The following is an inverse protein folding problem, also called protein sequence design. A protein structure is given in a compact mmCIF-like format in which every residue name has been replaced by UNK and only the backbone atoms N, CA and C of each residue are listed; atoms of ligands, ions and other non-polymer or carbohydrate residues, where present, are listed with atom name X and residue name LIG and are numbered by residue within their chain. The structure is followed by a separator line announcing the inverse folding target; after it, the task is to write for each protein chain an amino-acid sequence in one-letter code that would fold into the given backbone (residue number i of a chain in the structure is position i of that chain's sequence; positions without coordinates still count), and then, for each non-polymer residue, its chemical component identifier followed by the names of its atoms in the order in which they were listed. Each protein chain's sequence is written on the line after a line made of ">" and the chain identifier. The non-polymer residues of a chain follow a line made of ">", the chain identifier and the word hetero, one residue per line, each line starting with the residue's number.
data_IF_805018452941
#
_entry.id   IF_805018452941
#
_cell.length_a   1.000
_cell.length_b   1.000
_cell.length_c   1.000
_cell.angle_alpha   90.00
_cell.angle_beta   90.00
_cell.angle_gamma   90.00
#
_symmetry.space_group_name_H-M   'P 1'
#
loop_
_entity.id
_entity.type
_entity.pdbx_description
1 polymer ?
#
# COMPACT_ATOMS: atom_id res chain seq x y z
N UNK A 1 18.54 19.15 6.38
CA UNK A 1 17.42 20.48 6.39
C UNK A 1 17.21 19.86 4.73
N UNK A 2 16.21 18.67 4.68
CA UNK A 2 15.26 18.03 3.34
C UNK A 2 14.35 18.62 3.32
N UNK A 3 14.78 19.63 1.71
CA UNK A 3 13.63 21.13 1.48
C UNK A 3 12.39 19.85 1.16
N UNK A 4 11.40 19.93 2.08
CA UNK A 4 10.04 19.25 1.81
C UNK A 4 9.29 20.40 0.00
N UNK A 5 9.88 19.42 -0.80
CA UNK A 5 9.05 20.05 -1.83
C UNK A 5 7.71 20.11 -1.68
N UNK A 6 7.12 20.93 -1.82
CA UNK A 6 5.22 20.97 -1.80
C UNK A 6 5.09 20.57 -3.54
N UNK A 7 4.05 19.26 -3.65
CA UNK A 7 3.79 19.15 -4.30
C UNK A 7 2.90 20.35 -4.13
N UNK A 8 1.94 20.97 -5.44
CA UNK A 8 0.90 22.07 -5.08
C UNK A 8 -0.30 20.71 -4.81
N UNK A 9 -0.49 20.70 -3.97
CA UNK A 9 -1.40 19.62 -3.22
C UNK A 9 -2.49 19.97 -4.25
N UNK A 10 -3.56 18.79 -4.61
CA UNK A 10 -4.12 18.43 -5.93
C UNK A 10 -5.82 19.40 -4.44
N UNK A 11 -5.62 20.38 -5.00
CA UNK A 11 -6.64 21.13 -4.02
C UNK A 11 -7.86 20.54 -3.98
N UNK A 12 -8.35 19.60 -3.31
CA UNK A 12 -9.78 18.80 -3.35
C UNK A 12 -10.50 18.34 -1.76
N UNK A 13 -11.64 18.74 -1.76
CA UNK A 13 -12.03 18.05 -0.66
C UNK A 13 -12.04 16.33 -0.77
N UNK A 14 -12.30 15.67 -0.08
CA UNK A 14 -12.89 13.98 -0.38
C UNK A 14 -14.19 13.89 0.57
N UNK A 15 -15.16 14.51 -0.30
CA UNK A 15 -16.56 14.12 0.52
C UNK A 15 -16.83 12.47 1.20
N UNK A 16 -17.38 12.21 2.10
CA UNK A 16 -17.62 11.08 2.76
C UNK A 16 -18.77 9.98 1.84
N UNK A 17 -19.40 10.29 0.93
CA UNK A 17 -19.95 9.43 -0.07
C UNK A 17 -19.40 8.91 -1.03
N UNK A 18 -17.97 9.32 -1.33
CA UNK A 18 -16.93 8.92 -2.26
C UNK A 18 -16.15 7.54 -1.19
N UNK A 19 -15.96 7.99 -0.21
CA UNK A 19 -15.14 6.75 0.30
C UNK A 19 -16.32 5.36 0.45
N UNK A 20 -15.26 4.02 0.24
CA UNK A 20 -15.12 2.89 0.09
C UNK A 20 -15.80 1.97 1.42
N UNK A 21 -17.35 2.13 1.77
CA UNK A 21 -17.25 2.02 3.12
C UNK A 21 -17.28 0.18 3.75
N UNK A 22 -17.37 -0.21 2.29
CA UNK A 22 -17.72 -2.10 2.36
C UNK A 22 -16.61 -2.44 1.19
N UNK A 23 -16.26 -4.17 1.39
CA UNK A 23 -16.19 -4.33 -0.13
C UNK A 23 -17.24 -4.77 -1.14
N UNK A 24 -16.61 -4.96 -2.38
CA UNK A 24 -17.41 -4.87 -3.47
C UNK A 24 -18.65 -6.37 -3.13
N UNK A 25 -18.33 -7.08 -2.90
CA UNK A 25 -19.06 -8.05 -2.35
C UNK A 25 -20.10 -8.46 -1.42
N UNK A 26 -20.29 -7.63 -0.42
CA UNK A 26 -21.10 -7.01 0.41
C UNK A 26 -22.16 -6.77 -0.26
N UNK A 27 -21.86 -6.03 -1.37
CA UNK A 27 -23.28 -5.64 -1.84
C UNK A 27 -23.81 -6.07 -3.55
N UNK A 28 -23.08 -8.00 -3.36
CA UNK A 28 -23.74 -8.54 -4.36
C UNK A 28 -22.91 -8.50 -5.72
N UNK A 29 -21.77 -7.62 -5.59
CA UNK A 29 -20.92 -7.38 -6.62
C UNK A 29 -19.67 -8.27 -6.51
N UNK A 30 -19.27 -8.60 -7.77
CA UNK A 30 -17.77 -9.71 -7.87
C UNK A 30 -16.62 -8.62 -7.62
N UNK A 31 -15.46 -9.12 -7.12
CA UNK A 31 -14.12 -9.06 -6.33
C UNK A 31 -13.96 -7.60 -7.60
N UNK A 32 -14.17 -7.95 -8.99
CA UNK A 32 -13.42 -6.99 -10.05
C UNK A 32 -14.38 -6.55 -10.47
N UNK A 33 -15.76 -6.36 -9.91
CA UNK A 33 -16.90 -5.43 -10.81
C UNK A 33 -16.33 -3.75 -9.84
N UNK A 34 -14.76 -3.65 -9.88
CA UNK A 34 -14.52 -2.01 -9.76
C UNK A 34 -14.41 -1.18 -10.24
N UNK A 35 -14.37 0.03 -10.58
CA UNK A 35 -14.43 1.24 -11.79
C UNK A 35 -12.55 1.33 -11.97
N UNK A 36 -12.15 1.33 -13.49
CA UNK A 36 -10.80 1.31 -13.23
C UNK A 36 -11.03 2.50 -14.90
N UNK A 37 -9.93 3.66 -13.91
CA UNK A 37 -10.27 4.82 -14.80
C UNK A 37 -8.37 4.92 -15.19
N UNK A 38 -8.29 5.23 -16.71
CA UNK A 38 -7.32 4.55 -17.42
C UNK A 38 -6.97 5.71 -17.83
N UNK A 39 -5.62 6.30 -17.85
CA UNK A 39 -4.88 7.53 -18.19
C UNK A 39 -3.69 6.90 -18.68
N UNK A 40 -3.46 7.94 -20.34
CA UNK A 40 -2.50 7.62 -21.31
C UNK A 40 -1.29 9.21 -21.31
N UNK A 41 -0.33 9.03 -20.27
CA UNK A 41 0.35 10.42 -20.42
C UNK A 41 1.10 11.18 -21.51
N UNK A 42 1.36 9.73 -22.43
CA UNK A 42 2.00 10.29 -23.52
C UNK A 42 1.35 11.39 -24.71
N UNK A 43 -0.40 10.90 -24.67
CA UNK A 43 -1.19 11.43 -25.37
C UNK A 43 -2.49 12.48 -24.05
N UNK A 44 -2.27 12.53 -23.08
CA UNK A 44 -2.72 12.96 -22.10
C UNK A 44 -4.58 12.98 -22.48
N UNK A 45 -5.13 11.53 -22.41
CA UNK A 45 -5.70 10.85 -22.91
C UNK A 45 -6.71 10.33 -21.75
N UNK A 46 -7.61 10.60 -21.61
CA UNK A 46 -8.51 9.66 -20.48
C UNK A 46 -9.80 9.16 -20.34
N UNK A 47 -9.73 7.67 -20.16
CA UNK A 47 -10.80 7.18 -19.92
C UNK A 47 -11.24 6.10 -19.29
N UNK A 48 -12.38 5.71 -19.48
CA UNK A 48 -13.13 4.82 -17.84
C UNK A 48 -13.62 3.87 -18.66
N UNK A 49 -13.23 2.45 -17.59
CA UNK A 49 -13.73 1.10 -17.80
C UNK A 49 -13.46 0.34 -16.62
N UNK A 50 -14.07 -0.63 -16.57
CA UNK A 50 -14.14 -2.00 -15.68
C UNK A 50 -13.23 -2.45 -15.15
N UNK A 51 -12.73 -2.91 -13.98
CA UNK A 51 -11.72 -3.35 -13.67
C UNK A 51 -11.14 -4.81 -14.74
N UNK A 52 -12.83 -5.58 -14.42
CA UNK A 52 -12.48 -6.78 -15.41
C UNK A 52 -12.11 -6.69 -17.00
N UNK A 53 -12.24 -5.64 -17.27
CA UNK A 53 -11.50 -5.63 -18.73
C UNK A 53 -9.68 -4.75 -19.11
N UNK A 54 -9.08 -4.75 -17.85
CA UNK A 54 -8.09 -4.71 -17.85
C UNK A 54 -6.53 -5.80 -18.85
N UNK A 55 -7.53 -7.09 -18.82
CA UNK A 55 -6.34 -7.70 -19.90
C UNK A 55 -6.65 -7.27 -21.60
N UNK A 56 -7.52 -6.76 -21.73
CA UNK A 56 -7.74 -5.68 -22.72
C UNK A 56 -6.71 -4.04 -22.94
N UNK A 57 -6.45 -3.72 -21.94
CA UNK A 57 -5.83 -2.71 -21.80
C UNK A 57 -4.04 -3.01 -21.76
N UNK A 58 -3.52 -3.76 -21.17
CA UNK A 58 -2.09 -4.15 -21.17
C UNK A 58 -2.08 -5.19 -22.61
N UNK A 59 -0.82 -5.20 -23.00
CA UNK A 59 -0.17 -5.26 -24.75
C UNK A 59 0.34 -6.89 -23.92
N UNK A 60 0.34 -7.70 -25.56
CA UNK A 60 1.19 -8.62 -25.17
C UNK A 60 2.67 -8.58 -25.37
N UNK A 61 3.59 -8.93 -24.17
CA UNK A 61 4.99 -8.06 -23.52
C UNK A 61 5.02 -7.94 -22.77
N UNK A 62 4.01 -6.92 -22.18
CA UNK A 62 3.75 -5.61 -21.00
C UNK A 62 4.44 -7.24 -19.53
N UNK A 63 4.98 -6.25 -18.68
CA UNK A 63 5.02 -7.71 -17.33
C UNK A 63 4.23 -6.42 -16.21
N UNK A 64 3.42 -6.97 -15.38
CA UNK A 64 2.73 -6.48 -14.59
C UNK A 64 3.53 -7.06 -13.41
N UNK A 65 4.12 -6.03 -12.72
CA UNK A 65 4.80 -6.68 -11.24
C UNK A 65 3.69 -6.38 -9.79
N UNK A 66 3.33 -7.45 -9.59
CA UNK A 66 2.73 -7.62 -8.17
C UNK A 66 3.54 -7.32 -6.89
N UNK A 67 2.60 -7.03 -5.57
CA UNK A 67 3.28 -7.28 -4.25
C UNK A 67 2.60 -8.34 -3.79
N UNK A 68 3.01 -9.51 -3.64
CA UNK A 68 2.80 -10.72 -2.87
C UNK A 68 2.93 -10.84 -1.44
N UNK A 69 2.90 -9.67 -0.87
CA UNK A 69 2.86 -9.59 0.67
C UNK A 69 1.53 -9.98 1.20
N UNK A 70 1.05 -10.94 2.42
CA UNK A 70 -0.44 -10.86 2.50
C UNK A 70 -0.43 -10.15 4.26
N UNK A 71 -1.71 -9.59 4.18
CA UNK A 71 -2.34 -8.99 5.37
C UNK A 71 -2.45 -9.58 6.31
N UNK A 72 -1.74 -9.32 7.88
CA UNK A 72 -1.53 -9.54 9.30
C UNK A 72 -3.10 -9.06 9.58
N UNK A 73 -3.69 -9.72 10.83
CA UNK A 73 -4.74 -9.42 11.86
C UNK A 73 -3.76 -8.14 12.61
N UNK A 74 -3.07 -7.26 12.13
CA UNK A 74 -2.06 -6.49 12.83
C UNK A 74 -2.68 -5.21 13.73
N UNK A 75 -4.33 -5.59 14.09
CA UNK A 75 -4.84 -4.91 15.75
C UNK A 75 -4.97 -5.99 16.97
N UNK A 76 -4.94 -5.55 17.67
CA UNK A 76 -4.79 -5.75 19.32
C UNK A 76 -5.09 -4.93 20.40
N UNK A 77 -6.63 -5.10 20.98
CA UNK A 77 -7.01 -4.50 22.04
C UNK A 77 -6.44 -5.13 23.24
N UNK A 78 -5.66 -4.35 24.11
CA UNK A 78 -5.17 -4.46 25.20
C UNK A 78 -6.21 -4.79 26.35
N UNK A 79 -5.95 -5.94 27.20
CA UNK A 79 -6.85 -6.63 28.27
C UNK A 79 -7.12 -5.41 29.63
N UNK A 80 -5.92 -4.94 30.06
CA UNK A 80 -6.42 -3.95 30.76
C UNK A 80 -6.79 -2.30 30.71
N UNK A 81 -7.58 -1.72 30.94
CA UNK A 81 -7.54 -0.49 30.71
C UNK A 81 -6.58 0.73 31.45
N UNK A 82 -6.22 1.42 30.09
CA UNK A 82 -5.35 2.16 30.39
C UNK A 82 -5.42 3.23 31.80
N UNK A 83 -4.79 3.15 32.81
CA UNK A 83 -5.51 4.94 33.58
C UNK A 83 -4.92 5.98 32.98
N UNK A 84 -6.58 7.05 33.12
CA UNK A 84 -6.93 8.10 32.61
C UNK A 84 -6.81 8.12 31.15
N UNK A 85 -6.81 6.44 29.90
CA UNK A 85 -6.86 6.83 28.81
C UNK A 85 -8.00 5.90 28.69
N UNK A 86 -8.33 4.93 29.73
CA UNK A 86 -9.26 3.62 28.76
C UNK A 86 -8.88 2.42 27.61
N UNK A 87 -9.74 1.82 27.31
CA UNK A 87 -9.26 0.82 26.48
C UNK A 87 -8.46 1.66 25.34
N UNK A 88 -7.16 0.91 25.11
CA UNK A 88 -6.20 0.80 24.18
C UNK A 88 -5.92 -0.35 22.98
N UNK A 89 -6.38 -0.06 21.85
CA UNK A 89 -5.07 -0.67 20.87
C UNK A 89 -4.43 -0.65 20.13
N UNK A 90 -3.38 -1.86 20.12
CA UNK A 90 -2.12 -1.35 19.37
C UNK A 90 -2.17 -1.89 18.30
N UNK A 91 -1.80 -1.07 17.31
CA UNK A 91 -1.81 -1.64 15.93
C UNK A 91 0.14 -1.78 15.54
N UNK A 92 0.49 -2.84 15.18
CA UNK A 92 1.50 -3.51 14.99
C UNK A 92 1.55 -2.89 13.21
N UNK A 93 3.20 -1.89 12.87
CA UNK A 93 3.09 -1.72 12.10
C UNK A 93 4.06 -2.47 11.37
N UNK A 94 4.67 -2.65 11.22
CA UNK A 94 6.35 -3.46 10.51
C UNK A 94 7.54 -3.90 11.62
N UNK A 95 7.95 -5.12 10.95
CA UNK A 95 9.19 -5.40 11.82
C UNK A 95 10.65 -4.69 11.25
N UNK A 96 11.08 -4.75 12.34
CA UNK A 96 12.60 -4.00 12.75
C UNK A 96 13.63 -5.06 12.50
N UNK A 97 14.83 -4.70 11.71
CA UNK A 97 15.87 -5.38 11.44
C UNK A 97 16.46 -5.88 12.50
N UNK A 98 16.13 -5.18 14.06
CA UNK A 98 16.71 -5.79 15.21
C UNK A 98 15.88 -6.88 16.19
N UNK A 99 14.62 -7.12 15.21
CA UNK A 99 13.56 -8.18 15.70
C UNK A 99 12.73 -7.52 16.42
N UNK A 100 12.70 -6.36 17.00
CA UNK A 100 11.56 -5.51 17.67
C UNK A 100 10.61 -4.83 16.69
N UNK A 101 9.34 -4.07 16.59
CA UNK A 101 8.25 -4.11 15.72
C UNK A 101 7.98 -2.17 16.08
N UNK A 102 7.68 -1.95 15.04
CA UNK A 102 6.96 -0.52 15.17
C UNK A 102 5.59 -0.47 15.34
N UNK A 103 5.22 -0.29 16.56
CA UNK A 103 3.56 -0.23 16.66
C UNK A 103 3.09 1.09 17.10
N UNK A 104 1.80 1.44 16.60
CA UNK A 104 1.05 2.46 16.68
C UNK A 104 0.22 2.34 18.22
N UNK A 105 -0.04 3.20 19.41
CA UNK A 105 -1.03 2.91 20.05
C UNK A 105 -1.79 4.29 19.81
N UNK A 106 -3.46 3.31 19.85
CA UNK A 106 -4.24 3.57 19.80
C UNK A 106 -5.82 4.00 20.87
N UNK A 107 -6.30 5.40 21.23
CA UNK A 107 -7.76 5.16 22.01
C UNK A 107 -9.01 4.35 21.27
N UNK A 108 -9.37 3.78 22.27
CA UNK A 108 -10.86 3.29 21.97
C UNK A 108 -10.48 1.51 21.52
N UNK A 109 -11.50 0.98 21.76
CA UNK A 109 -11.70 -0.37 21.55
C UNK A 109 -13.05 -0.73 20.77
N UNK A 110 -13.10 -0.73 19.66
CA UNK A 110 -13.48 -1.13 18.69
C UNK A 110 -14.02 -0.55 17.22
N UNK A 111 -14.96 0.58 16.92
CA UNK A 111 -15.69 1.14 15.63
C UNK A 111 -14.59 2.51 15.09
N UNK A 112 -14.31 3.11 15.94
CA UNK A 112 -13.05 4.44 15.65
C UNK A 112 -12.36 4.35 16.87
N UNK A 113 -10.97 4.15 16.53
CA UNK A 113 -9.87 5.06 17.56
C UNK A 113 -9.50 5.75 17.35
N UNK A 114 -8.63 6.30 17.94
CA UNK A 114 -7.76 7.84 17.55
C UNK A 114 -6.00 7.43 17.54
N UNK A 115 -5.05 7.85 17.16
CA UNK A 115 -4.19 8.15 17.76
C UNK A 115 -3.55 8.77 19.08
N UNK A 116 -2.95 7.81 19.41
CA UNK A 116 -2.56 7.92 21.22
C UNK A 116 -1.73 8.82 21.18
N UNK A 117 -1.53 10.33 21.47
CA UNK A 117 0.08 10.75 21.48
C UNK A 117 0.68 10.73 22.67
N UNK A 118 1.22 10.18 23.27
CA UNK A 118 1.71 9.94 24.44
C UNK A 118 2.22 8.26 25.09
N UNK A 119 3.07 8.10 25.68
CA UNK A 119 3.86 7.46 26.41
C UNK A 119 4.80 7.51 26.59
N UNK A 120 5.69 6.41 27.68
CA UNK A 120 6.87 6.57 28.00
C UNK A 120 7.57 5.24 27.53
N UNK A 121 9.12 5.33 27.46
CA UNK A 121 9.59 3.90 27.35
C UNK A 121 9.90 3.00 28.63
N UNK A 122 9.67 2.24 28.51
CA UNK A 122 9.62 1.20 29.53
C UNK A 122 8.16 0.42 29.78
N UNK A 123 7.01 1.42 29.42
CA UNK A 123 5.67 1.25 29.27
C UNK A 123 5.55 -0.97 28.68
N UNK A 124 4.55 -0.84 29.85
CA UNK A 124 4.40 -2.39 29.20
C UNK A 124 2.84 -2.74 29.35
N UNK A 125 2.22 -3.16 27.98
CA UNK A 125 1.05 -3.88 28.15
C UNK A 125 0.49 -4.63 27.91
N UNK A 126 -0.42 -5.14 28.94
CA UNK A 126 -1.23 -6.41 28.53
C UNK A 126 -2.40 -6.84 28.22
N UNK A 127 -1.78 -7.86 26.76
CA UNK A 127 -2.17 -8.28 25.75
C UNK A 127 -3.23 -9.65 26.15
N UNK A 128 -4.55 -10.11 24.87
CA UNK A 128 -4.92 -10.98 25.06
C UNK A 128 -3.86 -12.29 25.50
N UNK A 129 -3.91 -13.84 26.25
CA UNK A 129 -2.93 -14.74 26.45
C UNK A 129 -1.92 -14.69 26.82
N UNK A 130 -1.93 -13.85 28.16
CA UNK A 130 -1.03 -13.43 28.91
C UNK A 130 0.58 -12.72 28.66
N UNK A 131 0.33 -12.49 27.49
CA UNK A 131 1.21 -12.01 26.39
C UNK A 131 1.68 -10.22 27.06
N UNK A 132 2.76 -9.69 27.24
CA UNK A 132 3.21 -8.72 27.24
C UNK A 132 3.89 -7.78 26.03
N UNK A 133 3.56 -6.68 25.72
CA UNK A 133 4.14 -5.83 24.99
C UNK A 133 5.00 -4.69 25.89
N UNK A 134 5.66 -4.97 25.09
CA UNK A 134 6.80 -3.21 26.12
C UNK A 134 7.34 -2.49 25.73
N UNK A 135 7.05 -1.43 25.10
CA UNK A 135 7.53 -0.14 24.38
C UNK A 135 9.19 0.42 24.93
N UNK A 136 10.05 0.29 24.12
CA UNK A 136 11.47 0.45 24.06
C UNK A 136 11.69 2.15 24.02
N UNK A 137 11.31 2.30 22.63
CA UNK A 137 12.45 3.69 22.02
C UNK A 137 10.96 4.31 21.23
N UNK A 138 10.87 5.69 21.47
CA UNK A 138 10.10 6.40 20.48
C UNK A 138 10.55 6.68 19.15
N UNK A 139 9.77 6.38 18.30
CA UNK A 139 10.91 6.14 16.88
C UNK A 139 10.07 7.50 16.26
N UNK A 140 8.56 8.10 16.48
CA UNK A 140 7.84 9.24 15.62
C UNK A 140 7.18 9.58 16.72
N UNK A 141 6.08 10.14 15.99
CA UNK A 141 5.22 11.28 17.11
C UNK A 141 4.20 9.94 17.50
N UNK A 142 3.90 9.31 16.82
CA UNK A 142 2.92 8.12 16.73
C UNK A 142 3.08 6.81 17.00
N UNK A 143 4.34 6.32 16.45
CA UNK A 143 5.16 5.38 16.42
C UNK A 143 6.49 4.99 17.67
N UNK A 144 6.20 3.82 17.97
CA UNK A 144 7.10 3.04 18.94
C UNK A 144 7.61 1.95 18.85
N UNK A 145 9.06 1.42 19.02
CA UNK A 145 9.42 0.80 19.26
C UNK A 145 9.00 -0.27 20.05
N UNK A 146 9.04 -1.71 19.54
CA UNK A 146 8.40 -2.42 21.10
C UNK A 146 8.09 -4.06 20.37
N UNK A 147 8.64 -4.82 21.65
CA UNK A 147 9.11 -5.68 21.72
C UNK A 147 7.68 -6.65 22.67
N UNK A 148 7.47 -7.95 21.75
CA UNK A 148 6.33 -8.68 22.57
C UNK A 148 6.93 -10.27 23.47
N UNK A 149 7.03 -10.48 24.31
CA UNK A 149 6.85 -11.57 24.98
C UNK A 149 6.99 -12.55 24.45
N UNK A 150 6.54 -12.40 23.07
CA UNK A 150 6.25 -14.31 22.28
C UNK A 150 6.46 -13.69 20.31
N UNK A 151 6.68 -14.37 19.59
CA UNK A 151 6.45 -14.36 18.21
C UNK A 151 5.52 -14.05 17.50
N UNK A 152 5.89 -12.78 16.94
CA UNK A 152 4.57 -11.62 16.53
C UNK A 152 3.40 -11.92 15.79
N UNK A 153 4.28 -12.51 14.97
CA UNK A 153 2.99 -13.31 13.53
C UNK A 153 1.82 -14.36 13.94
N UNK A 154 2.69 -15.29 14.38
CA UNK A 154 1.67 -16.41 15.46
C UNK A 154 0.67 -15.96 16.11
N UNK A 155 1.57 -15.10 16.72
CA UNK A 155 0.17 -14.36 18.24
C UNK A 155 -1.12 -13.30 17.43
N UNK A 156 -0.47 -12.22 16.42
CA UNK A 156 -1.51 -11.59 15.60
C UNK A 156 -2.47 -12.74 14.74
N UNK A 157 -1.91 -13.66 14.23
CA UNK A 157 -3.05 -14.81 13.13
C UNK A 157 -3.69 -15.43 14.30
N UNK A 158 -4.12 -15.55 15.49
CA UNK A 158 -4.45 -16.16 17.01
C UNK A 158 -5.39 -14.97 17.25
N UNK A 159 -5.00 -13.73 17.75
CA UNK A 159 -5.70 -13.05 18.58
C UNK A 159 -6.10 -11.43 17.91
N UNK A 160 -5.34 -10.96 16.94
CA UNK A 160 -5.56 -10.04 15.94
C UNK A 160 -6.85 -10.20 15.41
N UNK A 161 -6.65 -8.73 15.12
CA UNK A 161 -7.96 -8.82 14.10
C UNK A 161 -7.66 -7.68 12.82
N UNK A 162 -8.10 -7.24 11.43
CA UNK A 162 -7.70 -6.30 10.70
C UNK A 162 -7.77 -5.01 11.16
N UNK A 163 -6.79 -3.99 10.72
CA UNK A 163 -6.82 -2.44 11.02
C UNK A 163 -8.11 -2.13 10.13
N UNK A 164 -8.88 -1.14 11.10
CA UNK A 164 -10.11 -0.64 10.37
C UNK A 164 -9.76 0.65 11.05
N UNK A 165 -10.26 1.43 9.73
CA UNK A 165 -10.11 2.87 9.77
C UNK A 165 -11.71 3.55 10.12
N UNK A 166 -11.69 4.84 10.31
CA UNK A 166 -13.44 5.28 10.74
C UNK A 166 -14.48 5.16 9.59
N UNK A 167 -13.76 5.50 8.33
CA UNK A 167 -14.50 5.42 7.19
C UNK A 167 -15.44 4.15 6.70
N UNK A 168 -14.81 2.87 7.63
CA UNK A 168 -15.38 1.37 7.31
C UNK A 168 -16.05 1.14 8.73
N UNK A 169 -17.61 1.21 9.03
CA UNK A 169 -18.14 1.03 9.78
C UNK A 169 -18.88 -0.23 10.11
N UNK A 170 -18.46 -1.64 10.09
CA UNK A 170 -17.93 -3.04 10.35
C UNK A 170 -17.14 -3.74 10.52
N UNK A 171 -16.91 -4.43 11.27
CA UNK A 171 -15.50 -5.11 10.52
C UNK A 171 -15.88 -5.87 9.48
N UNK A 172 -14.68 -6.38 8.69
CA UNK A 172 -14.74 -7.33 7.48
C UNK A 172 -13.60 -8.12 8.17
N UNK A 173 -13.63 -9.82 8.04
CA UNK A 173 -12.84 -11.01 7.75
C UNK A 173 -10.97 -10.42 6.96
N UNK A 174 -10.65 -11.59 7.86
CA UNK A 174 -9.18 -11.17 7.15
C UNK A 174 -8.87 -11.26 5.35
N UNK A 175 -9.61 -12.21 4.85
CA UNK A 175 -9.89 -12.26 3.27
C UNK A 175 -10.54 -11.37 2.72
N UNK A 176 -10.98 -10.22 3.53
CA UNK A 176 -11.83 -9.06 2.59
C UNK A 176 -10.59 -8.00 2.25
N UNK A 177 -9.57 -8.11 3.37
CA UNK A 177 -8.04 -7.60 2.95
C UNK A 177 -7.06 -7.97 2.78
N UNK A 178 -7.50 -9.15 1.78
CA UNK A 178 -6.09 -10.18 0.85
C UNK A 178 -6.29 -9.88 -0.32
N UNK A 179 -4.94 -9.92 -1.46
CA UNK A 179 -5.14 -10.39 -2.81
C UNK A 179 -4.68 -11.62 -3.31
N UNK A 180 -5.36 -11.91 -4.02
CA UNK A 180 -5.28 -13.32 -4.60
C UNK A 180 -4.02 -13.85 -4.60
N UNK A 181 -2.77 -12.61 -4.45
CA UNK A 181 -1.21 -13.03 -4.55
C UNK A 181 -0.92 -13.29 -3.17
N UNK A 182 -1.54 -12.96 -2.16
CA UNK A 182 -0.81 -12.95 -0.84
C UNK A 182 -0.12 -14.37 -0.13
N UNK A 183 0.97 -14.30 -0.53
CA UNK A 183 1.84 -15.43 0.17
C UNK A 183 2.42 -14.79 1.59
N UNK A 184 2.30 -14.26 1.50
CA UNK A 184 4.49 -13.92 2.48
C UNK A 184 3.32 -13.15 3.61
N UNK A 185 3.22 -13.26 5.05
CA UNK A 185 2.74 -12.73 6.09
C UNK A 185 3.60 -11.80 6.26
N UNK A 186 2.71 -9.95 6.78
CA UNK A 186 4.24 -9.17 7.10
C UNK A 186 3.66 -7.65 7.04
N UNK A 187 2.17 -7.81 5.75
CA UNK A 187 1.76 -6.49 5.87
C UNK A 187 0.81 -5.86 7.03
N UNK A 188 0.71 -4.80 8.19
CA UNK A 188 -0.36 -4.29 8.56
C UNK A 188 -1.40 -4.14 7.46
N UNK A 189 -0.98 -3.13 6.44
CA UNK A 189 -1.97 -2.95 5.54
C UNK A 189 -2.15 -3.66 4.28
N UNK A 190 -3.45 -3.81 3.55
CA UNK A 190 -3.30 -4.37 2.21
C UNK A 190 -2.73 -3.59 1.10
N UNK A 191 -2.02 -4.11 0.19
CA UNK A 191 -1.72 -3.45 -0.68
C UNK A 191 -2.87 -3.54 -2.12
N UNK A 192 -3.42 -2.25 -1.74
CA UNK A 192 -4.95 -2.35 -1.84
C UNK A 192 -5.15 -2.15 -3.79
N UNK A 193 -4.54 -1.69 -4.25
CA UNK A 193 -4.37 -1.86 -5.69
C UNK A 193 -4.43 -3.28 -6.63
N UNK A 194 -4.58 -4.44 -5.98
CA UNK A 194 -4.15 -5.47 -5.87
C UNK A 194 -5.78 -6.20 -5.94
N UNK A 195 -6.21 -5.60 -5.12
CA UNK A 195 -7.43 -6.15 -4.46
C UNK A 195 -8.13 -6.72 -5.43
N UNK A 196 -8.82 -5.78 -6.28
CA UNK A 196 -9.38 -6.48 -7.35
C UNK A 196 -9.26 -7.43 -8.39
N UNK A 197 -7.95 -7.92 -8.57
CA UNK A 197 -7.75 -9.28 -9.05
C UNK A 197 -8.58 -10.23 -8.42
N UNK A 198 -8.46 -11.38 -9.27
CA UNK A 198 -9.38 -12.55 -9.67
C UNK A 198 -8.52 -13.61 -10.47
N UNK A 199 -8.44 -15.19 -10.02
CA UNK A 199 -7.96 -16.05 -10.79
C UNK A 199 -8.19 -15.82 -12.24
N UNK A 200 -9.66 -15.39 -13.01
CA UNK A 200 -10.04 -15.33 -14.02
C UNK A 200 -9.07 -14.27 -14.67
N UNK A 201 -8.63 -13.00 -13.72
CA UNK A 201 -8.05 -11.69 -14.31
C UNK A 201 -6.60 -12.13 -14.71
N UNK A 202 -6.26 -12.90 -13.77
CA UNK A 202 -4.62 -13.32 -13.81
C UNK A 202 -4.38 -14.45 -15.30
N UNK A 203 -5.29 -15.53 -15.10
CA UNK A 203 -5.54 -16.39 -16.84
C UNK A 203 -6.00 -15.24 -17.81
N UNK A 204 -6.57 -14.53 -17.48
CA UNK A 204 -6.92 -13.81 -18.74
C UNK A 204 -5.65 -12.83 -19.37
N UNK A 205 -5.06 -12.50 -18.70
CA UNK A 205 -3.67 -11.43 -18.94
C UNK A 205 -2.41 -12.58 -19.30
N UNK A 206 -2.45 -13.73 -18.81
CA UNK A 206 -1.35 -14.99 -18.78
C UNK A 206 -1.60 -15.05 -20.35
N UNK A 207 -2.83 -15.59 -20.67
CA UNK A 207 -3.24 -15.86 -22.02
C UNK A 207 -3.22 -14.91 -22.91
N UNK A 208 -2.93 -13.73 -22.64
CA UNK A 208 -2.89 -12.56 -23.51
C UNK A 208 -1.60 -12.45 -23.78
N UNK A 209 -0.78 -12.76 -23.06
CA UNK A 209 1.25 -12.72 -23.50
C UNK A 209 1.27 -11.59 -22.61
N UNK A 210 0.79 -11.26 -21.13
CA UNK A 210 0.75 -10.40 -20.39
C UNK A 210 2.01 -11.44 -19.39
N UNK A 211 3.33 -11.03 -18.68
CA UNK A 211 3.30 -11.71 -17.77
C UNK A 211 3.60 -11.34 -16.47
N UNK A 212 3.31 -11.53 -15.41
CA UNK A 212 3.38 -11.34 -13.86
C UNK A 212 4.59 -11.84 -12.84
N UNK A 213 5.15 -10.98 -12.42
CA UNK A 213 6.23 -11.31 -11.50
C UNK A 213 6.00 -10.83 -10.24
N UNK A 214 6.69 -11.16 -9.02
CA UNK A 214 5.93 -11.15 -7.74
C UNK A 214 7.24 -10.10 -6.76
N UNK A 215 7.17 -9.06 -6.15
CA UNK A 215 7.96 -8.62 -5.26
C UNK A 215 7.13 -8.42 -4.05
N UNK A 216 7.79 -8.27 -2.74
CA UNK A 216 7.54 -8.33 -1.05
C UNK A 216 7.87 -6.99 -0.84
N UNK A 217 6.69 -6.34 -0.58
CA UNK A 217 7.39 -5.23 0.31
C UNK A 217 5.54 -5.37 1.27
N UNK A 218 6.49 -5.27 3.09
CA UNK A 218 5.34 -5.46 3.89
C UNK A 218 5.00 -3.76 4.45
N UNK A 219 3.62 -4.19 4.07
CA UNK A 219 3.39 -2.29 4.08
C UNK A 219 3.56 -2.35 5.93
N UNK A 220 3.59 -1.27 6.26
CA UNK A 220 3.56 -0.77 7.71
C UNK A 220 2.23 -0.26 7.90
N UNK A 221 1.16 0.64 9.23
CA UNK A 221 0.39 1.54 9.31
C UNK A 221 0.19 2.58 8.55
N UNK A 222 -1.03 2.78 7.88
CA UNK A 222 -0.71 3.94 7.01
C UNK A 222 -1.34 4.79 7.94
N UNK A 223 -1.81 6.30 6.91
CA UNK A 223 -1.63 7.95 7.43
C UNK A 223 -0.66 8.22 7.91
N UNK A 224 0.37 8.97 6.71
CA UNK A 224 1.00 9.63 7.33
C UNK A 224 -0.08 10.94 7.38
N UNK A 225 -0.16 11.58 8.28
CA UNK A 225 -0.87 13.33 8.44
C UNK A 225 0.13 13.60 7.91
N UNK A 226 -0.25 14.34 6.92
CA UNK A 226 0.44 15.28 6.14
C UNK A 226 1.79 15.89 6.49
N UNK A 227 3.10 15.61 6.31
CA UNK A 227 3.93 16.10 6.98
C UNK A 227 4.90 15.05 6.96
N UNK A 228 4.81 13.67 7.54
CA UNK A 228 5.68 12.81 8.14
C UNK A 228 6.32 12.20 7.14
N UNK A 229 7.42 11.47 6.69
CA UNK A 229 8.01 10.89 5.67
C UNK A 229 7.49 9.40 6.14
N UNK A 230 7.83 9.25 4.70
CA UNK A 230 7.30 7.62 4.85
C UNK A 230 8.44 6.86 5.23
N UNK A 231 7.37 5.79 6.51
CA UNK A 231 8.84 4.94 7.30
C UNK A 231 9.68 3.95 6.56
N UNK A 232 10.68 3.39 7.03
CA UNK A 232 11.64 2.27 6.58
C UNK A 232 10.14 1.09 6.50
N UNK A 233 10.06 0.13 5.51
CA UNK A 233 9.09 -0.94 4.92
C UNK A 233 10.18 -2.11 4.93
N UNK A 234 9.97 -2.88 4.40
CA UNK A 234 10.51 -4.34 4.21
C UNK A 234 10.23 -4.63 2.79
N UNK A 235 11.41 -4.74 2.05
CA UNK A 235 10.78 -5.20 0.91
C UNK A 235 11.96 -6.60 0.45
N UNK A 236 11.58 -7.32 -0.52
CA UNK A 236 12.38 -8.25 -1.59
C UNK A 236 12.12 -7.91 -2.83
N UNK A 237 13.07 -8.01 -3.89
CA UNK A 237 12.67 -7.87 -5.18
C UNK A 237 13.93 -9.52 -6.00
N UNK A 238 12.79 -10.30 -5.73
CA UNK A 238 13.61 -12.02 -6.07
C UNK A 238 14.32 -11.60 -7.46
N UNK A 239 15.87 -12.21 -7.83
CA UNK A 239 16.51 -12.59 -8.61
C UNK A 239 16.08 -12.68 -10.04
N UNK A 240 15.05 -13.74 -10.20
CA UNK A 240 14.06 -14.23 -11.27
C UNK A 240 13.11 -12.27 -11.58
N UNK A 241 12.66 -11.80 -10.54
CA UNK A 241 11.26 -10.88 -10.63
C UNK A 241 12.52 -9.69 -11.51
N UNK A 242 13.68 -9.66 -11.14
CA UNK A 242 14.59 -8.17 -11.88
C UNK A 242 15.23 -8.75 -13.24
N UNK A 243 14.97 -9.84 -13.69
CA UNK A 243 15.93 -10.27 -14.39
C UNK A 243 14.77 -10.30 -15.39
N UNK A 244 13.39 -10.50 -15.45
CA UNK A 244 12.03 -10.11 -16.13
C UNK A 244 11.81 -9.05 -16.53
N UNK A 245 11.82 -7.81 -15.22
CA UNK A 245 11.91 -6.51 -15.47
C UNK A 245 12.94 -5.66 -16.56
N UNK A 246 14.16 -6.82 -16.66
CA UNK A 246 15.48 -6.49 -17.55
C UNK A 246 15.09 -6.43 -18.94
N UNK A 247 14.77 -7.94 -19.10
CA UNK A 247 14.21 -8.66 -19.82
C UNK A 247 12.81 -7.67 -20.68
N UNK A 248 11.82 -7.51 -20.53
CA UNK A 248 11.12 -6.97 -20.52
C UNK A 248 11.36 -5.72 -21.13
N UNK A 249 11.79 -4.55 -20.28
CA UNK A 249 12.40 -3.39 -21.09
C UNK A 249 13.69 -3.71 -22.40
N UNK A 250 14.35 -4.73 -21.96
CA UNK A 250 15.23 -4.79 -23.50
C UNK A 250 14.34 -5.53 -24.32
N UNK A 251 13.16 -5.78 -24.64
CA UNK A 251 12.52 -6.13 -25.99
C UNK A 251 11.02 -4.90 -25.95
N UNK A 252 11.53 -3.89 -25.70
CA UNK A 252 10.31 -2.87 -25.82
C UNK A 252 9.05 -2.95 -25.29
N UNK A 253 8.96 -4.04 -24.13
CA UNK A 253 7.66 -4.04 -23.39
C UNK A 253 7.61 -3.27 -22.26
N UNK A 254 6.71 -3.22 -21.54
CA UNK A 254 6.11 -2.02 -20.42
C UNK A 254 6.37 -2.56 -19.18
N UNK A 255 7.03 -2.13 -18.03
CA UNK A 255 7.09 -2.76 -16.70
C UNK A 255 5.72 -1.97 -15.72
N UNK A 256 4.52 -2.35 -15.54
CA UNK A 256 3.09 -2.08 -14.71
C UNK A 256 3.10 -2.38 -13.78
N UNK A 257 3.23 -1.35 -12.35
CA UNK A 257 3.38 -1.84 -11.25
C UNK A 257 1.81 -1.74 -10.90
N UNK A 258 1.87 -3.12 -10.01
CA UNK A 258 -0.01 -2.84 -9.39
C UNK A 258 0.20 -2.58 -7.56
N UNK A 259 0.77 -1.16 -7.42
CA UNK A 259 0.26 -0.58 -6.69
C UNK A 259 2.07 0.42 -6.39
N UNK A 260 1.27 1.58 -5.34
CA UNK A 260 2.49 2.36 -5.03
C UNK A 260 3.79 1.39 -4.24
N UNK A 261 3.41 0.54 -3.67
CA UNK A 261 4.43 -0.43 -2.87
C UNK A 261 5.25 -1.03 -3.56
N UNK A 262 5.17 -1.21 -4.83
CA UNK A 262 5.64 -2.31 -6.02
C UNK A 262 6.64 -1.19 -6.57
N UNK A 263 6.20 0.15 -6.75
CA UNK A 263 6.85 1.15 -7.57
C UNK A 263 8.36 1.44 -6.25
N UNK A 264 7.91 1.35 -5.18
CA UNK A 264 8.94 1.64 -4.00
C UNK A 264 9.82 0.06 -4.30
N UNK A 265 9.59 -0.94 -4.08
CA UNK A 265 10.40 -2.19 -4.32
C UNK A 265 10.73 -2.13 -5.53
N UNK A 266 10.71 -1.86 -6.63
CA UNK A 266 10.90 -1.95 -7.72
C UNK A 266 12.62 -0.69 -7.72
N UNK A 267 12.12 0.68 -7.50
CA UNK A 267 12.90 2.15 -7.80
C UNK A 267 14.22 1.68 -6.49
N UNK A 268 13.98 0.75 -5.23
CA UNK A 268 14.58 0.66 -4.23
C UNK A 268 15.42 -0.57 -5.39
N UNK A 269 15.30 -1.74 -5.79
CA UNK A 269 16.25 -2.33 -6.45
C UNK A 269 16.99 -1.61 -7.68
N UNK A 270 16.44 -0.85 -8.18
CA UNK A 270 17.24 -0.01 -9.37
C UNK A 270 18.05 1.29 -8.76
N UNK A 271 17.62 1.62 -7.58
CA UNK A 271 19.00 2.55 -6.67
C UNK A 271 19.88 1.74 -5.85
N UNK A 272 19.68 0.49 -5.62
CA UNK A 272 20.44 -0.13 -5.32
C UNK A 272 21.64 -0.91 -6.06
N UNK A 273 21.27 -1.06 -7.41
CA UNK A 273 22.22 -1.12 -8.57
C UNK A 273 23.09 -0.13 -9.14
N UNK A 274 22.74 0.52 -8.68
CA UNK A 274 23.28 2.17 -9.05
C UNK A 274 23.06 2.92 -10.46
N UNK A 275 23.32 3.71 -10.76
CA UNK A 275 23.41 4.67 -11.83
C UNK A 275 24.06 4.21 -13.22
N UNK A 276 25.32 3.33 -12.67
CA UNK A 276 26.46 3.24 -13.32
C UNK A 276 25.61 1.92 -14.41
N UNK A 277 24.31 1.32 -13.96
CA UNK A 277 23.43 -0.06 -14.21
C UNK A 277 22.86 0.23 -15.31
N UNK A 278 22.58 1.71 -15.65
CA UNK A 278 21.74 2.25 -16.82
C UNK A 278 20.38 1.79 -16.54
N UNK A 279 19.68 1.83 -15.69
CA UNK A 279 18.49 2.08 -15.28
C UNK A 279 17.75 0.56 -15.31
N UNK A 280 18.82 -0.57 -14.80
CA UNK A 280 18.71 -1.94 -14.53
C UNK A 280 18.25 -2.28 -13.10
N UNK A 281 17.36 -3.05 -12.90
CA UNK A 281 16.90 -3.90 -11.42
C UNK A 281 18.00 -4.93 -11.25
N UNK A 282 18.29 -4.68 -9.77
CA UNK A 282 19.04 -6.08 -9.33
C UNK A 282 18.59 -6.84 -8.10
N UNK A 283 18.52 -7.89 -8.05
CA UNK A 283 18.15 -8.58 -6.48
C UNK A 283 18.29 -7.79 -5.44
N UNK A 284 17.18 -7.67 -4.63
CA UNK A 284 17.82 -6.80 -3.88
C UNK A 284 16.97 -7.04 -2.69
N UNK A 285 16.90 -6.94 -1.49
CA UNK A 285 16.05 -7.23 -0.10
C UNK A 285 17.15 -6.37 1.05
N UNK A 286 15.52 -6.05 1.86
CA UNK A 286 16.09 -5.23 2.95
C UNK A 286 14.92 -4.01 3.14
N UNK A 287 15.14 -2.68 4.01
CA UNK A 287 14.59 -1.85 4.07
C UNK A 287 15.00 -0.66 3.51
N UNK A 288 13.56 -0.15 2.78
CA UNK A 288 13.45 1.19 1.60
C UNK A 288 12.23 2.29 1.87
N UNK A 289 13.34 3.32 2.90
CA UNK A 289 13.18 4.68 2.87
C UNK A 289 12.81 5.43 1.27
N UNK A 290 13.10 4.63 0.36
CA UNK A 290 13.08 5.47 -0.87
C UNK A 290 12.09 6.01 -1.21
N UNK A 291 11.74 7.50 -1.55
CA UNK A 291 10.36 8.21 -2.13
C UNK A 291 10.47 9.09 -3.16
N UNK A 292 9.78 8.32 -3.73
CA UNK A 292 9.30 8.56 -5.64
C UNK A 292 8.76 9.46 -5.88
N UNK A 293 8.87 10.89 -6.34
CA UNK A 293 8.43 11.65 -6.82
C UNK A 293 8.68 12.26 -8.14
N UNK A 294 7.91 13.19 -8.31
CA UNK A 294 8.55 13.78 -10.11
C UNK A 294 9.92 14.28 -9.91
N UNK A 295 10.37 14.97 -9.06
CA UNK A 295 11.76 15.13 -9.31
C UNK A 295 12.80 13.90 -8.91
N UNK A 296 12.69 12.85 -8.14
CA UNK A 296 13.53 11.79 -8.47
C UNK A 296 13.02 10.59 -9.62
N UNK A 297 11.82 10.62 -10.26
CA UNK A 297 11.35 9.89 -10.86
C UNK A 297 11.40 9.16 -11.23
N UNK A 298 11.11 8.13 -11.79
CA UNK A 298 11.41 6.17 -12.20
C UNK A 298 11.87 5.64 -13.07
N UNK A 299 12.82 4.75 -12.82
CA UNK A 299 14.01 4.11 -13.77
C UNK A 299 13.57 2.91 -13.99
N UNK A 300 12.92 2.32 -13.48
CA UNK A 300 12.04 0.50 -14.51
C UNK A 300 10.92 0.45 -14.36
N UNK A 301 10.36 1.32 -14.13
CA UNK A 301 8.77 1.07 -14.06
C UNK A 301 7.95 1.81 -14.89
N UNK A 302 7.27 1.97 -16.19
CA UNK A 302 6.49 2.53 -17.22
C UNK A 302 5.32 3.22 -17.05
N UNK A 303 4.82 2.27 -16.26
CA UNK A 303 3.20 2.18 -15.94
C UNK A 303 2.48 2.01 -14.28
N UNK A 304 1.61 2.78 -13.92
CA UNK A 304 1.36 2.36 -12.16
C UNK A 304 -0.75 2.07 -12.49
N UNK A 305 -0.79 1.23 -11.73
CA UNK A 305 -1.90 0.86 -11.44
C UNK A 305 -2.41 0.98 -10.46
N UNK A 306 -3.13 1.58 -9.07
CA UNK A 306 -3.27 2.36 -8.05
C UNK A 306 -4.57 2.34 -7.90
N UNK A 307 -4.74 2.98 -6.23
CA UNK A 307 -6.27 3.05 -6.06
C UNK A 307 -6.34 4.78 -6.06
N UNK A 308 -7.56 5.52 -5.76
CA UNK A 308 -7.68 6.73 -5.49
C UNK A 308 -7.25 7.31 -4.32
N UNK A 309 -6.29 8.30 -4.01
CA UNK A 309 -5.59 8.33 -2.81
C UNK A 309 -6.12 9.92 -2.64
N UNK A 310 -6.47 10.18 -1.07
CA UNK A 310 -6.11 11.37 -0.51
C UNK A 310 -5.71 12.52 -0.95
N UNK A 311 -6.41 13.68 -0.97
CA UNK A 311 -5.15 15.18 -1.03
C UNK A 311 -4.24 15.26 0.11
N UNK A 312 -3.20 15.59 -0.20
CA UNK A 312 -1.46 15.55 0.32
C UNK A 312 -1.33 14.36 0.49
N UNK A 313 -1.71 13.48 0.69
CA UNK A 313 -1.45 11.91 0.40
C UNK A 313 0.02 11.79 0.08
N UNK A 314 1.09 10.93 0.55
CA UNK A 314 2.74 10.76 -0.17
C UNK A 314 2.57 10.06 -1.12
N UNK A 315 1.49 9.23 -1.25
CA UNK A 315 1.16 7.96 -2.94
C UNK A 315 1.10 9.87 -4.24
N UNK A 316 0.13 10.72 -3.70
CA UNK A 316 -0.05 11.72 -5.10
C UNK A 316 1.47 12.22 -5.10
N UNK A 317 2.15 12.50 -4.54
CA UNK A 317 3.57 12.59 -4.85
C UNK A 317 4.35 11.61 -5.62
N UNK A 318 4.08 10.46 -5.58
CA UNK A 318 4.40 9.40 -6.57
C UNK A 318 3.57 9.32 -7.94
N UNK A 319 2.40 9.44 -8.04
CA UNK A 319 1.56 10.08 -9.46
C UNK A 319 2.40 10.66 -10.24
N UNK A 320 2.76 12.08 -9.32
CA UNK A 320 3.45 13.00 -10.07
C UNK A 320 5.24 12.39 -11.28
N UNK A 321 5.37 11.52 -10.12
CA UNK A 321 6.15 10.87 -11.39
C UNK A 321 6.27 10.01 -13.14
N UNK A 322 4.79 9.79 -12.78
CA UNK A 322 3.87 8.78 -14.15
C UNK A 322 2.99 10.01 -14.87
N UNK A 323 2.93 11.19 -14.70
CA UNK A 323 1.97 11.63 -14.92
C UNK A 323 2.19 13.45 -14.59
N UNK A 324 1.66 14.56 -15.67
CA UNK A 324 1.63 16.07 -15.57
C UNK A 324 0.34 16.27 -14.35
N UNK A 325 0.48 17.61 -13.91
CA UNK A 325 -0.27 18.20 -12.91
C UNK A 325 -1.43 18.46 -13.81
N UNK A 326 -1.67 19.16 -14.90
CA UNK A 326 -2.93 18.99 -15.39
C UNK A 326 -3.72 17.68 -15.98
N UNK A 327 -3.21 16.30 -16.27
CA UNK A 327 -3.86 15.24 -16.06
C UNK A 327 -3.73 14.66 -14.62
N UNK A 328 -3.28 14.67 -13.66
CA UNK A 328 -3.18 14.79 -12.75
C UNK A 328 -4.75 15.01 -11.96
N UNK A 329 -4.91 16.15 -12.33
CA UNK A 329 -6.21 17.34 -11.78
C UNK A 329 -7.33 16.80 -12.50
N UNK A 330 -7.51 16.46 -14.25
CA UNK A 330 -8.56 16.49 -14.86
C UNK A 330 -8.96 14.89 -13.78
N UNK A 331 -7.76 13.69 -13.86
CA UNK A 331 -8.42 12.68 -13.59
C UNK A 331 -9.14 12.57 -12.22
N UNK A 332 -8.30 13.27 -11.15
CA UNK A 332 -9.21 13.25 -9.76
C UNK A 332 -10.57 13.97 -9.99
N UNK A 333 -10.99 15.09 -10.88
CA UNK A 333 -12.33 15.67 -10.99
C UNK A 333 -13.05 15.23 -11.81
N UNK A 334 -12.67 13.99 -12.75
CA UNK A 334 -13.13 13.07 -13.09
C UNK A 334 -13.52 11.70 -12.52
N UNK A 335 -13.32 11.66 -11.49
CA UNK A 335 -12.95 10.24 -10.43
C UNK A 335 -14.34 11.21 -9.20
N UNK A 336 -13.79 12.50 -9.18
CA UNK A 336 -15.17 12.81 -7.93
C UNK A 336 -16.65 12.87 -8.98
N UNK A 337 -16.70 13.97 -9.81
CA UNK A 337 -18.14 13.67 -10.70
C UNK A 337 -18.56 12.62 -11.19
N UNK A 338 -18.00 11.78 -11.26
CA UNK A 338 -18.65 10.49 -12.05
C UNK A 338 -18.73 9.51 -10.79
N UNK A 339 -18.19 9.97 -9.37
CA UNK A 339 -18.49 8.73 -7.65
C UNK A 339 -17.82 8.11 -7.99
N UNK A 340 -16.60 8.12 -8.32
CA UNK A 340 -15.59 6.62 -7.90
C UNK A 340 -15.37 6.76 -6.37
N UNK A 341 -14.65 5.70 -6.51
CA UNK A 341 -14.94 5.61 -4.67
C UNK A 341 -13.28 5.02 -4.23
N UNK A 342 -12.96 6.19 -2.96
CA UNK A 342 -11.84 6.08 -2.86
C UNK A 342 -11.27 4.69 -1.17
N UNK A 343 -9.91 4.57 -1.27
CA UNK A 343 -9.58 3.64 -0.07
C UNK A 343 -9.33 1.99 -0.62
N UNK A 344 -8.88 1.38 0.37
CA UNK A 344 -8.99 0.17 -0.10
C UNK A 344 -9.90 -0.62 -0.60
N UNK A 345 -11.18 -0.52 -0.86
CA UNK A 345 -12.31 -1.07 -1.40
C UNK A 345 -12.90 -0.25 -2.63
N UNK A 346 -12.14 0.79 -2.70
CA UNK A 346 -12.77 1.66 -3.95
C UNK A 346 -12.19 1.07 -5.31
N UNK A 347 -12.16 1.95 -5.78
CA UNK A 347 -11.84 2.03 -7.88
C UNK A 347 -10.23 2.61 -7.51
N UNK A 348 -9.92 1.95 -8.89
CA UNK A 348 -8.82 2.17 -9.29
C UNK A 348 -8.08 3.09 -10.50
N UNK A 349 -7.31 3.17 -10.73
CA UNK A 349 -6.48 4.15 -11.76
C UNK A 349 -5.62 2.94 -12.15
N UNK A 350 -5.57 3.21 -13.60
CA UNK A 350 -4.37 2.74 -14.36
C UNK A 350 -3.52 3.75 -15.51
N UNK A 351 -2.42 4.41 -15.08
CA UNK A 351 -1.72 5.39 -15.35
C UNK A 351 -0.89 4.85 -16.14
N UNK A 352 -0.54 5.14 -17.72
CA UNK A 352 0.11 4.14 -18.79
C UNK A 352 1.14 5.48 -19.23
N UNK A 353 2.02 4.69 -20.08
CA UNK A 353 3.04 5.90 -21.21
C UNK A 353 2.03 6.00 -22.40
#
# INVERSE_FOLDING_TARGET
>A
MTAAVELEALPFELRPELEAHEPPEARGAARDDVRLMVSRTGVAELSEHRFAELPQLLLPGDLLVVNNSATIPAAVTCTTPQPGIGSVTVHFSTAMPAGDWLVELRSGSGQATAPLRGGTGGRRLELPGDVVLTLTERFSQRLWHARLSTAVIPYLLRHGRPIRYSYVPRPWPIEAYQTVFATWPGSAEMPSAARPFTPRIVTALVSRGVSIAPVTLHTGVSSLEGGEDPYPESYDVPAATARMVNLTRQTGGRVIAAGTTVVRALESAAAAAGRAAGGLAAASAGWTSHVVTRQTGVAVVDGLLTGLHEPRSTHLWMLGAFADDDLLRRCYQVARSHGYRWHEFGDVHLLLP
#
